data_IF_928673802353
#
_entry.id   IF_928673802353
#
_cell.length_a   1.000
_cell.length_b   1.000
_cell.length_c   1.000
_cell.angle_alpha   90.00
_cell.angle_beta   90.00
_cell.angle_gamma   90.00
#
_symmetry.space_group_name_H-M   'P 1'
#
loop_
_entity.id
_entity.type
_entity.pdbx_description
1 polymer ?
#
# COMPACT_ATOMS: atom_id res chain seq x y z
N UNK A 1 -9.89 -7.55 23.12
CA UNK A 1 -9.81 -6.34 22.76
C UNK A 1 -8.39 -6.20 22.03
N UNK A 2 -8.37 -6.70 20.49
CA UNK A 2 -6.96 -6.90 19.74
C UNK A 2 -6.39 -5.28 20.38
N UNK A 3 -4.78 -5.29 20.90
CA UNK A 3 -4.52 -4.36 21.46
C UNK A 3 -3.92 -3.85 19.79
N UNK A 4 -3.72 -2.31 19.74
CA UNK A 4 -3.06 -1.78 18.34
C UNK A 4 -1.66 -2.18 18.94
N UNK A 5 -0.74 -2.94 17.30
CA UNK A 5 0.51 -2.90 17.63
C UNK A 5 1.54 -1.87 17.73
N UNK A 6 2.30 -1.66 18.33
CA UNK A 6 2.97 -0.60 18.73
C UNK A 6 4.15 -0.31 17.69
N UNK A 7 5.14 1.17 17.28
CA UNK A 7 5.34 1.01 16.52
C UNK A 7 6.83 2.59 16.99
N UNK A 8 8.06 2.89 16.95
CA UNK A 8 8.60 3.88 17.12
C UNK A 8 8.93 4.66 16.20
N UNK A 9 9.03 5.87 16.06
CA UNK A 9 9.90 6.55 14.86
C UNK A 9 11.13 5.83 14.66
N UNK A 10 11.30 5.58 13.29
CA UNK A 10 12.49 4.91 12.89
C UNK A 10 12.11 3.41 12.67
N UNK A 11 11.59 3.20 13.48
CA UNK A 11 11.07 1.60 13.34
C UNK A 11 10.47 1.08 11.57
N UNK A 12 11.00 -0.12 11.64
CA UNK A 12 10.15 -1.12 10.12
C UNK A 12 8.70 -1.15 10.35
N UNK A 13 8.01 -1.41 9.25
CA UNK A 13 7.22 -1.74 9.18
C UNK A 13 6.91 -2.52 8.09
N UNK A 14 5.54 -3.70 7.83
CA UNK A 14 5.84 -4.32 6.11
C UNK A 14 4.45 -3.72 5.84
N UNK A 15 3.91 -3.58 4.55
CA UNK A 15 2.88 -3.39 3.78
C UNK A 15 2.34 -4.57 2.94
N UNK A 16 1.00 -4.24 3.10
CA UNK A 16 0.61 -5.43 2.39
C UNK A 16 -0.49 -4.95 1.34
N UNK A 17 -0.71 -5.06 0.23
CA UNK A 17 -1.55 -4.38 -0.90
C UNK A 17 -2.79 -5.48 -0.77
N UNK A 18 -4.05 -5.15 -0.70
CA UNK A 18 -5.32 -5.37 -0.91
C UNK A 18 -5.97 -4.77 -2.31
N UNK A 19 -6.37 -5.32 -3.08
CA UNK A 19 -7.17 -5.37 -4.43
C UNK A 19 -5.71 -4.58 -5.42
N UNK A 20 -6.51 -3.98 -6.44
CA UNK A 20 -6.02 -2.96 -7.62
C UNK A 20 -4.49 -4.04 -8.23
N UNK A 21 -4.02 -3.26 -8.78
CA UNK A 21 -2.34 -3.42 -9.40
C UNK A 21 -1.50 -4.62 -8.48
N UNK A 22 -1.54 -3.84 -7.27
CA UNK A 22 -0.57 -4.10 -6.35
C UNK A 22 -1.25 -5.29 -5.40
N UNK A 23 -2.43 -6.16 -5.87
CA UNK A 23 -2.81 -6.92 -4.82
C UNK A 23 -2.32 -8.23 -4.56
N UNK A 24 -1.89 -8.06 -3.26
CA UNK A 24 -1.18 -9.61 -2.93
C UNK A 24 0.32 -9.13 -2.69
N UNK A 25 1.33 -8.12 -3.38
CA UNK A 25 2.53 -7.69 -2.77
C UNK A 25 2.50 -6.80 -2.23
N UNK A 26 3.80 -6.92 -1.48
CA UNK A 26 4.54 -6.09 -0.17
C UNK A 26 5.26 -5.26 -0.45
N UNK A 27 5.82 -4.70 0.25
CA UNK A 27 6.45 -3.57 0.20
C UNK A 27 7.34 -3.09 2.06
N UNK A 28 8.14 -2.59 2.18
CA UNK A 28 8.66 -2.08 3.82
C UNK A 28 8.79 -0.62 3.98
N UNK A 29 8.14 0.33 4.88
CA UNK A 29 8.08 1.65 4.98
C UNK A 29 9.01 1.65 6.37
N UNK A 30 9.41 2.64 6.46
CA UNK A 30 10.34 3.63 8.09
C UNK A 30 8.58 4.39 8.51
N UNK A 31 8.47 3.71 9.96
CA UNK A 31 7.68 4.66 10.38
C UNK A 31 8.48 6.44 10.97
N UNK A 32 7.59 7.31 10.37
CA UNK A 32 8.43 8.67 10.61
C UNK A 32 7.85 9.36 12.03
N UNK A 33 6.83 8.59 12.51
CA UNK A 33 5.96 9.25 13.71
C UNK A 33 5.49 8.68 15.06
N UNK A 34 6.23 7.10 14.54
CA UNK A 34 5.62 6.03 15.53
C UNK A 34 4.55 5.57 15.68
N UNK A 35 3.75 5.99 14.07
CA UNK A 35 2.99 5.37 13.84
C UNK A 35 2.99 4.68 11.84
N UNK A 36 1.85 3.94 11.33
CA UNK A 36 2.04 3.78 10.01
C UNK A 36 1.24 4.85 9.20
N UNK A 37 1.54 4.73 7.78
CA UNK A 37 0.72 6.06 7.02
C UNK A 37 -0.77 5.73 7.35
N UNK A 38 -1.83 6.38 7.29
CA UNK A 38 -3.17 6.09 7.15
C UNK A 38 -3.59 6.37 5.51
N UNK A 39 -2.47 6.40 4.38
CA UNK A 39 -2.41 5.95 3.02
C UNK A 39 -1.38 5.79 2.67
N UNK A 40 -1.24 5.15 1.34
CA UNK A 40 -0.13 4.84 0.58
C UNK A 40 -0.53 4.82 -0.37
N UNK A 41 0.48 5.80 -1.40
CA UNK A 41 0.43 6.16 -2.80
C UNK A 41 1.70 5.05 -3.11
N UNK A 42 1.08 4.44 -4.50
CA UNK A 42 2.59 3.93 -5.21
C UNK A 42 2.11 3.99 -6.30
N UNK A 43 3.09 4.00 -7.58
CA UNK A 43 3.44 4.65 -8.49
C UNK A 43 3.40 3.45 -9.40
N UNK A 44 2.09 2.68 -10.32
CA UNK A 44 2.77 1.52 -11.25
C UNK A 44 3.63 2.29 -12.40
N UNK A 45 4.51 2.05 -13.32
CA UNK A 45 4.81 2.09 -14.61
C UNK A 45 4.38 0.95 -15.49
N UNK A 46 3.88 1.40 -16.07
CA UNK A 46 3.61 0.13 -17.34
C UNK A 46 4.25 1.06 -18.53
N UNK A 47 4.94 0.26 -19.30
CA UNK A 47 5.17 1.08 -20.74
C UNK A 47 5.81 2.96 -20.91
N UNK A 48 6.26 3.29 -19.65
CA UNK A 48 6.19 4.61 -19.70
C UNK A 48 5.18 5.22 -19.44
N UNK A 49 4.63 4.84 -18.74
CA UNK A 49 3.18 5.66 -18.61
C UNK A 49 3.08 5.06 -16.69
N UNK A 50 3.48 6.01 -16.02
CA UNK A 50 3.06 6.42 -14.40
C UNK A 50 1.16 6.46 -14.62
N UNK A 51 0.67 5.78 -13.52
CA UNK A 51 -0.06 5.63 -12.48
C UNK A 51 0.33 5.53 -11.36
N UNK A 52 -0.84 6.72 -10.90
CA UNK A 52 -0.89 7.13 -9.34
C UNK A 52 -2.11 5.93 -8.71
N UNK A 53 -1.74 5.09 -7.52
CA UNK A 53 -2.45 3.96 -7.31
C UNK A 53 -2.64 4.71 -5.24
N UNK A 54 -3.68 4.75 -4.81
CA UNK A 54 -4.48 4.96 -3.90
C UNK A 54 -4.53 3.88 -3.04
N UNK A 55 -3.88 3.33 -2.35
CA UNK A 55 -4.43 2.56 -0.67
C UNK A 55 -4.76 3.14 0.77
N UNK A 56 -5.74 3.06 0.97
CA UNK A 56 -5.97 3.32 2.09
C UNK A 56 -6.40 2.33 3.28
N UNK A 57 -7.41 2.53 4.63
CA UNK A 57 -8.05 1.61 5.43
C UNK A 57 -6.75 0.76 6.21
N UNK A 58 -6.21 1.15 6.88
CA UNK A 58 -4.97 0.37 7.00
C UNK A 58 -5.72 -0.51 8.32
N UNK A 59 -4.99 -1.91 8.02
CA UNK A 59 -5.23 -2.63 9.12
C UNK A 59 -3.96 -3.70 9.57
N UNK A 60 -3.39 -3.35 10.83
CA UNK A 60 -2.47 -3.30 11.16
C UNK A 60 -2.23 -5.06 12.32
N UNK A 61 -1.51 -5.93 12.36
CA UNK A 61 -1.48 -6.62 13.38
C UNK A 61 -0.04 -6.72 13.67
N UNK A 62 0.50 -7.22 14.50
CA UNK A 62 1.66 -8.06 15.26
C UNK A 62 1.83 -9.61 14.52
N UNK A 63 3.26 -10.01 14.01
CA UNK A 63 3.82 -11.01 13.80
C UNK A 63 4.63 -11.09 14.35
N UNK A 64 5.06 -11.83 15.53
CA UNK A 64 6.14 -12.08 16.13
C UNK A 64 6.58 -10.55 16.44
N UNK A 65 7.99 -10.07 15.82
CA UNK A 65 8.23 -9.01 16.07
C UNK A 65 7.98 -7.84 15.50
N UNK A 66 7.68 -8.29 14.13
CA UNK A 66 7.56 -7.14 13.11
C UNK A 66 5.78 -7.17 13.03
N UNK A 67 5.63 -5.26 12.93
CA UNK A 67 4.41 -5.11 12.14
C UNK A 67 4.23 -5.15 11.25
N UNK A 68 2.70 -6.08 10.54
CA UNK A 68 2.26 -5.51 9.67
C UNK A 68 0.36 -4.95 9.16
N UNK A 69 0.86 -4.29 8.06
CA UNK A 69 0.08 -3.38 7.66
C UNK A 69 -0.69 -3.54 6.52
N UNK A 70 -1.93 -3.72 6.47
CA UNK A 70 -2.73 -4.56 4.80
C UNK A 70 -3.95 -3.38 4.28
N UNK A 71 -3.55 -2.53 3.71
CA UNK A 71 -3.79 -1.61 2.95
C UNK A 71 -5.10 -1.87 1.44
N UNK A 72 -6.01 -1.28 1.72
CA UNK A 72 -7.02 -1.63 0.26
C UNK A 72 -7.36 -0.58 -0.11
N UNK A 73 -7.18 -1.43 -1.74
CA UNK A 73 -6.95 -0.24 -2.77
C UNK A 73 -8.05 0.70 -3.22
N UNK A 74 -8.13 1.98 -3.02
CA UNK A 74 -9.24 3.10 -3.20
C UNK A 74 -9.22 3.11 -4.86
N UNK A 75 -9.86 2.23 -5.25
CA UNK A 75 -10.33 2.86 -6.77
C UNK A 75 -10.70 4.16 -7.14
N UNK A 76 -11.63 4.99 -6.52
CA UNK A 76 -12.12 6.21 -6.81
C UNK A 76 -11.35 7.35 -6.53
N UNK A 77 -10.29 7.03 -5.53
CA UNK A 77 -8.76 7.64 -5.55
C UNK A 77 -7.34 7.58 -6.56
N UNK A 78 -7.70 6.56 -6.78
CA UNK A 78 -6.33 6.26 -7.99
C UNK A 78 -6.76 6.53 -9.42
N UNK A 79 -5.05 7.02 -9.85
CA UNK A 79 -5.13 7.06 -11.50
C UNK A 79 -6.23 5.87 -12.22
N UNK A 80 -7.09 6.24 -13.31
CA UNK A 80 -7.70 5.26 -14.05
C UNK A 80 -6.48 4.10 -14.45
N UNK A 81 -6.91 2.93 -14.48
CA UNK A 81 -6.09 1.98 -14.80
C UNK A 81 -6.11 1.99 -16.18
N UNK A 82 -6.97 2.80 -17.07
CA UNK A 82 -7.19 2.60 -18.83
C UNK A 82 -5.82 3.32 -18.94
N UNK A 83 -5.05 4.50 -18.32
CA UNK A 83 -3.86 4.73 -19.23
C UNK A 83 -2.77 3.31 -18.99
N UNK A 84 -2.95 2.01 -18.69
CA UNK A 84 -2.15 1.26 -18.60
C UNK A 84 -2.68 -0.16 -19.81
N UNK A 85 -3.67 0.30 -20.67
CA UNK A 85 -4.76 -1.09 -21.04
C UNK A 85 -4.89 -0.70 -22.36
N UNK A 86 -4.35 0.46 -22.72
CA UNK A 86 -4.41 0.69 -24.46
C UNK A 86 -3.40 0.35 -25.13
N UNK A 87 -2.83 -0.86 -25.11
CA UNK A 87 -2.29 -2.13 -25.46
C UNK A 87 -2.44 -3.45 -25.78
N UNK A 88 -3.88 -3.44 -25.93
CA UNK A 88 -4.46 -5.08 -26.37
C UNK A 88 -5.06 -4.71 -27.86
N UNK A 89 -4.93 -3.76 -28.95
CA UNK A 89 -5.46 -3.42 -30.09
C UNK A 89 -4.64 -3.06 -30.45
N UNK A 90 -3.22 -3.54 -31.46
CA UNK A 90 -3.13 -3.63 -32.77
C UNK A 90 -2.17 -4.77 -33.12
#
# INVERSE_FOLDING_TARGET
MSETPALSRGDEYVVFYNGGPYNGQSDTRISTDGSWDDEVTVIAAVDGKETQLVYINPSAHQVGEQVQVTYSWDEPDSDPLEALDERNDD
#
